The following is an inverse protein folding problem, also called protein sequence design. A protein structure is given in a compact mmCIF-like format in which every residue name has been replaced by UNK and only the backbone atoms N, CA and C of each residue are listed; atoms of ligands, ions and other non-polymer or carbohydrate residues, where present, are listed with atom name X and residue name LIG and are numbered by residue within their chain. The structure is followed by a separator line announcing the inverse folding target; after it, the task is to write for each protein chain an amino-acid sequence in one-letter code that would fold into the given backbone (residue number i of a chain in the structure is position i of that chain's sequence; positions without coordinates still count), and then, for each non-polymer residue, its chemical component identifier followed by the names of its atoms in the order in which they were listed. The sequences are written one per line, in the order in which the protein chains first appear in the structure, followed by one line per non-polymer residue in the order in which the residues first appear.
data_IF_679631266453
#
_entry.id   IF_679631266453
#
_cell.length_a   1.000
_cell.length_b   1.000
_cell.length_c   1.000
_cell.angle_alpha   90.00
_cell.angle_beta   90.00
_cell.angle_gamma   90.00
#
_symmetry.space_group_name_H-M   'P 1'
#
loop_
_entity.id
_entity.type
_entity.pdbx_description
1 polymer ?
#
# COMPACT_ATOMS: atom_id res chain seq x y z
N UNK A 1 -13.13 -10.26 20.01
CA UNK A 1 -12.42 -9.95 18.44
C UNK A 1 -12.18 -8.36 18.58
N UNK A 2 -10.76 -7.87 18.67
CA UNK A 2 -10.12 -6.46 18.42
C UNK A 2 -10.71 -6.04 16.72
N UNK A 3 -11.18 -5.20 16.35
CA UNK A 3 -11.88 -5.00 14.98
C UNK A 3 -10.26 -3.98 13.82
N UNK A 4 -10.00 -4.82 12.87
CA UNK A 4 -8.76 -3.67 12.12
C UNK A 4 -8.79 -2.05 12.25
N UNK A 5 -9.72 -1.58 12.25
CA UNK A 5 -9.82 0.04 12.02
C UNK A 5 -9.19 0.27 14.03
N UNK A 6 -9.69 -0.79 15.22
CA UNK A 6 -9.06 -0.15 16.53
C UNK A 6 -7.48 -0.14 16.51
N UNK A 7 -6.85 -1.07 15.48
CA UNK A 7 -5.51 -1.07 15.36
C UNK A 7 -5.13 0.29 14.26
N UNK A 8 -5.70 0.26 12.94
CA UNK A 8 -5.30 1.57 12.54
C UNK A 8 -5.39 3.12 12.92
N UNK A 9 -6.46 2.88 13.92
CA UNK A 9 -6.86 4.22 14.67
C UNK A 9 -6.02 4.65 15.75
N UNK A 10 -5.44 3.52 16.18
CA UNK A 10 -4.06 3.54 17.25
C UNK A 10 -2.69 3.51 16.48
N UNK A 11 -2.35 3.39 15.18
CA UNK A 11 -0.99 3.33 15.06
C UNK A 11 -1.21 4.33 14.26
N UNK A 12 -2.53 5.15 13.95
CA UNK A 12 -2.33 6.59 13.16
C UNK A 12 -2.09 7.71 14.63
N UNK A 13 -2.83 7.33 15.69
CA UNK A 13 -2.62 7.96 16.31
C UNK A 13 -1.11 8.35 16.75
N UNK A 14 -0.34 7.27 16.62
CA UNK A 14 1.29 7.44 17.27
C UNK A 14 2.03 8.29 15.92
N UNK A 15 1.31 7.96 14.98
CA UNK A 15 1.81 8.32 13.65
C UNK A 15 2.15 9.99 13.38
N UNK A 16 0.52 10.41 14.27
CA UNK A 16 0.49 12.14 14.77
C UNK A 16 1.59 12.80 15.56
N UNK A 17 1.79 12.07 16.56
CA UNK A 17 2.66 11.89 17.58
C UNK A 17 3.86 11.64 17.22
N UNK A 18 4.16 11.78 15.99
CA UNK A 18 5.29 11.20 15.38
C UNK A 18 5.88 9.94 16.25
N UNK A 19 5.75 9.15 16.78
CA UNK A 19 5.91 7.83 17.40
C UNK A 19 5.83 6.65 16.36
N UNK A 20 6.22 7.08 15.04
CA UNK A 20 6.71 6.23 13.74
C UNK A 20 6.80 4.35 14.20
N UNK A 21 8.05 3.89 15.11
CA UNK A 21 8.24 3.15 15.50
C UNK A 21 6.54 2.17 16.27
N UNK A 22 6.26 2.74 17.28
CA UNK A 22 5.05 1.97 18.19
C UNK A 22 4.04 2.15 16.55
N UNK A 23 3.60 2.79 15.85
CA UNK A 23 2.92 3.13 14.75
C UNK A 23 2.76 1.52 13.92
N UNK A 24 4.62 1.10 13.88
CA UNK A 24 4.75 -0.10 13.00
C UNK A 24 4.47 -1.04 13.65
N UNK A 25 4.85 -1.54 15.36
CA UNK A 25 4.73 -2.34 16.34
C UNK A 25 2.99 -2.94 15.95
N UNK A 26 2.02 -1.91 16.21
CA UNK A 26 1.06 -2.11 15.98
C UNK A 26 0.37 -2.70 15.01
N UNK A 27 0.93 -1.96 13.99
CA UNK A 27 0.12 -2.69 12.19
C UNK A 27 0.72 -3.71 11.77
N UNK A 28 2.06 -4.26 12.71
CA UNK A 28 3.00 -5.33 12.65
C UNK A 28 2.11 -5.95 13.27
N UNK A 29 1.20 -6.31 14.19
CA UNK A 29 0.12 -6.95 14.74
C UNK A 29 -0.92 -6.92 14.51
N UNK A 30 -1.02 -5.85 13.57
CA UNK A 30 -2.69 -6.18 13.14
C UNK A 30 -2.73 -7.09 11.74
N UNK A 31 -1.83 -7.30 10.99
CA UNK A 31 -1.48 -7.78 10.06
C UNK A 31 -1.48 -9.76 10.13
N UNK A 32 -0.97 -9.85 11.57
CA UNK A 32 -0.90 -11.01 12.18
C UNK A 32 -2.21 -11.73 12.27
N UNK A 33 -3.27 -11.16 12.55
CA UNK A 33 -4.54 -11.03 12.99
C UNK A 33 -5.49 -11.65 12.01
N UNK A 34 -6.33 -12.74 12.29
CA UNK A 34 -7.39 -13.19 11.10
C UNK A 34 -7.92 -12.08 10.45
N UNK A 35 -7.77 -11.43 10.52
CA UNK A 35 -8.38 -10.38 9.42
C UNK A 35 -8.80 -10.80 7.91
N UNK A 36 -9.57 -10.10 7.33
CA UNK A 36 -9.87 -10.71 5.80
C UNK A 36 -8.53 -10.02 5.04
N UNK A 37 -8.57 -10.14 3.93
CA UNK A 37 -7.05 -10.45 2.91
C UNK A 37 -7.08 -8.91 2.55
N UNK A 38 -8.54 -8.03 2.41
CA UNK A 38 -8.63 -6.45 2.10
C UNK A 38 -7.53 -6.10 3.61
N UNK A 39 -8.34 -6.27 4.83
CA UNK A 39 -7.90 -5.64 5.81
C UNK A 39 -6.18 -5.36 6.23
N UNK A 40 -5.92 -6.94 6.04
CA UNK A 40 -4.40 -7.36 5.66
C UNK A 40 -3.43 -7.07 5.09
N UNK A 41 -3.91 -6.66 3.89
CA UNK A 41 -3.73 -5.98 2.55
C UNK A 41 -3.51 -4.33 2.77
N UNK A 42 -4.30 -3.70 3.33
CA UNK A 42 -4.25 -2.34 4.14
C UNK A 42 -3.38 -2.29 4.65
N UNK A 43 -3.54 -3.35 5.52
CA UNK A 43 -2.08 -3.11 6.78
C UNK A 43 -1.04 -2.57 6.62
N UNK A 44 -0.66 -3.89 5.00
CA UNK A 44 1.03 -3.71 4.43
C UNK A 44 0.99 -2.11 3.71
N UNK A 45 0.06 -1.89 2.98
CA UNK A 45 0.05 -0.25 2.35
C UNK A 45 0.44 0.51 3.72
N UNK A 46 -0.18 0.02 4.76
CA UNK A 46 0.37 1.22 5.55
C UNK A 46 1.57 1.31 6.51
N UNK A 47 2.22 0.16 6.66
CA UNK A 47 3.72 -0.55 6.75
C UNK A 47 4.63 0.12 5.61
N UNK A 48 3.82 -0.01 4.48
CA UNK A 48 5.05 0.33 3.04
C UNK A 48 5.22 1.92 3.47
N UNK A 49 3.98 2.53 3.85
CA UNK A 49 3.88 4.34 4.20
C UNK A 49 5.20 4.55 5.12
N UNK A 50 4.68 3.91 6.65
CA UNK A 50 5.25 4.08 7.41
C UNK A 50 7.21 4.09 7.15
N UNK A 51 7.36 3.24 6.74
CA UNK A 51 8.64 2.85 6.18
C UNK A 51 9.23 3.69 5.25
N UNK A 52 8.42 4.27 4.27
CA UNK A 52 8.63 5.31 3.12
C UNK A 52 8.98 6.52 4.01
N UNK A 53 8.23 6.56 5.03
CA UNK A 53 8.68 8.05 5.72
C UNK A 53 9.57 7.86 6.23
N UNK A 54 10.28 6.80 6.78
CA UNK A 54 11.49 6.47 7.45
C UNK A 54 12.66 6.48 6.31
N UNK A 55 12.04 6.65 5.23
CA UNK A 55 13.22 6.68 4.08
C UNK A 55 14.05 4.85 4.04
N UNK A 56 13.31 4.36 4.52
CA UNK A 56 13.32 2.73 4.33
C UNK A 56 12.88 2.32 3.17
N UNK A 57 13.35 2.26 1.95
CA UNK A 57 12.33 2.23 0.61
C UNK A 57 12.41 0.27 0.87
N UNK A 58 13.43 -0.12 0.68
CA UNK A 58 13.19 -1.66 0.58
C UNK A 58 12.28 -2.00 1.40
N UNK A 59 12.43 -1.78 2.55
CA UNK A 59 11.07 -2.17 3.30
C UNK A 59 10.17 -2.00 3.17
N UNK A 60 9.68 -0.62 2.72
CA UNK A 60 8.33 -0.09 2.14
C UNK A 60 7.79 -0.95 1.21
N UNK A 61 8.86 -1.19 -0.13
CA UNK A 61 8.20 -1.74 -1.51
C UNK A 61 8.20 -3.22 -1.02
N UNK A 62 8.40 -4.24 -0.04
CA UNK A 62 8.23 -5.10 0.31
C UNK A 62 7.27 -5.30 0.80
N UNK A 63 6.54 -4.31 1.40
CA UNK A 63 5.27 -4.50 2.38
C UNK A 63 4.42 -3.97 1.19
N UNK A 64 4.40 -3.32 0.35
CA UNK A 64 3.86 -2.91 -0.89
C UNK A 64 3.80 -3.65 -2.07
N UNK A 65 4.38 -4.90 -2.02
CA UNK A 65 4.51 -5.81 -2.98
C UNK A 65 3.51 -7.18 -1.95
N UNK A 66 3.78 -7.34 -1.13
CA UNK A 66 2.69 -8.21 -0.06
C UNK A 66 1.78 -8.35 0.14
N UNK A 67 1.04 -6.65 0.28
CA UNK A 67 -0.41 -5.92 0.06
C UNK A 67 -1.11 -6.09 -1.22
N UNK A 68 -0.07 -6.17 -2.64
CA UNK A 68 -0.29 -6.04 -3.56
C UNK A 68 -0.92 -8.06 -4.00
N UNK A 69 0.41 -8.45 -4.00
CA UNK A 69 0.06 -9.93 -4.34
C UNK A 69 -1.18 -10.55 -3.13
N UNK A 70 -1.12 -10.35 -1.77
CA UNK A 70 -1.88 -10.92 -1.45
C UNK A 70 -3.48 -10.37 -1.85
N UNK A 71 -4.08 -9.50 -2.13
CA UNK A 71 -5.14 -8.62 -2.80
C UNK A 71 -5.59 -9.05 -4.45
N UNK A 72 -4.72 -9.52 -5.25
CA UNK A 72 -4.44 -9.66 -6.41
C UNK A 72 -5.58 -9.99 -6.87
N UNK A 73 -6.32 -11.41 -6.68
CA UNK A 73 -7.44 -11.49 -7.04
C UNK A 73 -8.67 -11.01 -6.60
N UNK A 74 -8.20 -10.01 -5.36
CA UNK A 74 -9.81 -9.05 -5.36
C UNK A 74 -10.00 -7.92 -5.54
N UNK A 75 -11.59 -8.14 -5.66
CA UNK A 75 -12.06 -6.74 -5.89
C UNK A 75 -12.36 -5.44 -4.90
N UNK A 76 -11.69 -4.38 -5.53
CA UNK A 76 -11.74 -3.22 -4.10
C UNK A 76 -11.50 -2.02 -4.99
N UNK A 77 -12.14 -1.12 -4.17
CA UNK A 77 -11.91 0.54 -4.77
C UNK A 77 -10.51 0.95 -4.93
N UNK A 78 -10.25 1.71 -5.81
CA UNK A 78 -8.93 2.66 -6.02
C UNK A 78 -9.04 3.42 -4.97
N UNK A 79 -7.74 3.49 -4.56
CA UNK A 79 -7.12 4.24 -3.52
C UNK A 79 -5.70 5.07 -4.11
N UNK A 80 -6.02 6.43 -3.60
CA UNK A 80 -4.69 7.13 -4.07
C UNK A 80 -3.30 6.56 -3.57
N UNK A 81 -3.18 5.67 -2.61
CA UNK A 81 -1.95 5.43 -2.13
C UNK A 81 -1.34 4.30 -3.15
N UNK A 82 -1.83 3.87 -4.59
CA UNK A 82 -1.46 2.72 -5.07
C UNK A 82 -0.16 4.00 -6.22
N UNK A 83 -0.77 5.44 -6.47
CA UNK A 83 0.33 6.35 -7.22
C UNK A 83 1.50 6.31 -6.01
N UNK A 84 1.48 6.06 -4.48
CA UNK A 84 2.30 6.18 -3.86
C UNK A 84 3.36 4.90 -3.85
N UNK A 85 2.35 3.86 -3.96
CA UNK A 85 3.29 2.69 -4.21
C UNK A 85 4.32 2.67 -5.62
N UNK A 86 3.38 2.41 -6.85
CA UNK A 86 4.37 3.02 -7.98
C UNK A 86 5.66 3.59 -7.77
N UNK A 87 5.46 5.06 -7.48
CA UNK A 87 6.20 5.85 -6.92
C UNK A 87 7.05 5.38 -6.21
N UNK A 88 7.32 4.70 -5.35
CA UNK A 88 8.23 3.96 -4.17
C UNK A 88 8.62 3.29 -4.98
N UNK A 89 9.10 2.38 -5.75
CA UNK A 89 9.27 1.35 -6.69
C UNK A 89 9.96 2.10 -7.85
N UNK A 90 9.89 3.10 -8.27
CA UNK A 90 10.60 4.21 -8.90
C UNK A 90 11.66 4.63 -8.23
N UNK A 91 11.34 5.20 -7.48
CA UNK A 91 12.83 6.11 -6.28
C UNK A 91 13.30 4.44 -5.77
N UNK A 92 13.19 3.57 -5.83
CA UNK A 92 14.20 2.40 -5.25
C UNK A 92 14.91 1.95 -5.97
N UNK A 93 14.58 2.03 -7.36
CA UNK A 93 15.06 1.75 -8.96
C UNK A 93 14.47 0.25 -9.01
N UNK A 94 13.05 0.15 -8.75
CA UNK A 94 12.84 -1.33 -9.42
C UNK A 94 11.38 -1.37 -10.29
N UNK A 95 12.01 -0.50 -11.17
CA UNK A 95 11.58 -0.36 -12.76
C UNK A 95 10.62 -1.31 -13.18
N UNK A 96 11.43 -2.61 -13.53
CA UNK A 96 10.19 -3.98 -14.01
C UNK A 96 9.25 -3.61 -13.04
N UNK A 97 8.99 -3.62 -11.82
CA UNK A 97 8.23 -4.62 -10.85
C UNK A 97 6.87 -3.37 -10.91
N UNK A 98 7.32 -2.28 -10.80
CA UNK A 98 6.72 -0.62 -11.00
C UNK A 98 5.60 -1.17 -12.47
N UNK A 99 6.15 -1.41 -13.83
CA UNK A 99 5.83 -1.38 -14.63
C UNK A 99 4.33 -2.79 -14.81
N UNK A 100 4.62 -4.25 -14.40
CA UNK A 100 4.11 -5.06 -13.89
C UNK A 100 3.09 -4.74 -13.13
N UNK A 101 3.37 -3.94 -12.08
CA UNK A 101 2.39 -3.70 -10.80
C UNK A 101 1.50 -2.46 -11.95
N UNK A 102 1.73 -1.09 -12.22
CA UNK A 102 0.69 -0.57 -13.16
C UNK A 102 0.10 -1.12 -14.75
N UNK A 103 0.38 -1.93 -14.66
CA UNK A 103 -0.26 -2.61 -15.88
C UNK A 103 -1.38 -3.78 -15.42
N UNK A 104 -0.88 -4.75 -14.17
CA UNK A 104 -2.23 -4.92 -13.20
C UNK A 104 -2.97 -3.83 -12.57
N UNK A 105 -2.86 -2.75 -12.00
CA UNK A 105 -3.36 -2.28 -11.91
C UNK A 105 -4.41 -1.11 -12.91
N UNK A 106 -4.00 -0.94 -13.91
CA UNK A 106 -4.48 -0.51 -14.78
C UNK A 106 -5.54 -0.82 -15.27
N UNK A 107 -5.23 -2.58 -15.14
CA UNK A 107 -6.52 -3.44 -15.94
C UNK A 107 -7.49 -3.56 -15.10
N UNK A 108 -7.78 -3.39 -13.43
CA UNK A 108 -8.89 -2.85 -12.98
C UNK A 108 -9.54 -1.95 -12.99
N UNK A 109 -9.54 -1.19 -14.13
CA UNK A 109 -10.53 -0.42 -14.89
C UNK A 109 -11.70 -1.22 -15.33
N UNK A 110 -11.66 -1.77 -15.49
CA UNK A 110 -12.67 -3.29 -15.54
C UNK A 110 -13.62 -3.05 -14.81
N UNK A 111 -13.82 -2.88 -13.43
CA UNK A 111 -14.72 -2.42 -12.55
C UNK A 111 -14.40 -0.84 -11.68
N UNK A 112 -13.57 -0.80 -11.76
CA UNK A 112 -13.33 0.89 -11.20
C UNK A 112 -12.57 1.61 -11.97
N UNK A 113 -13.74 2.27 -12.96
CA UNK A 113 -12.41 3.80 -13.65
C UNK A 113 -11.50 4.37 -13.42
N UNK A 114 -11.48 4.40 -11.92
CA UNK A 114 -10.88 5.42 -11.16
C UNK A 114 -9.20 4.99 -11.69
N UNK A 115 -8.88 3.46 -11.76
CA UNK A 115 -8.00 3.00 -11.96
C UNK A 115 -6.99 3.32 -13.35
N UNK A 116 -7.81 4.14 -14.37
CA UNK A 116 -7.05 4.52 -15.37
C UNK A 116 -6.36 5.81 -15.08
N UNK A 117 -6.15 6.17 -13.77
CA UNK A 117 -5.72 7.52 -13.23
C UNK A 117 -3.91 7.17 -13.03
N UNK A 118 -3.90 5.77 -13.06
CA UNK A 118 -2.48 5.27 -13.17
C UNK A 118 -2.05 5.21 -14.46
N UNK A 119 -2.47 5.23 -15.87
CA UNK A 119 -1.84 5.26 -17.04
C UNK A 119 -0.47 6.84 -16.63
N UNK A 120 0.70 6.47 -17.68
CA UNK A 120 1.40 7.26 -17.63
C UNK A 120 0.84 8.61 -18.43
N UNK A 121 0.31 9.74 -17.93
CA UNK A 121 0.42 11.22 -18.24
C UNK A 121 1.07 10.55 -19.97
N UNK A 122 0.60 10.92 -20.76
CA UNK A 122 1.25 10.93 -22.02
C UNK A 122 1.99 12.61 -22.14
N UNK A 123 3.38 12.16 -22.10
CA UNK A 123 3.53 13.80 -22.54
C UNK A 123 3.06 14.10 -23.83
N UNK A 124 2.42 15.10 -23.75
CA UNK A 124 1.97 16.01 -25.20
C UNK A 124 3.00 16.33 -25.42
N UNK A 125 3.51 15.48 -26.46
CA UNK A 125 4.62 15.94 -27.96
C UNK A 125 3.98 16.85 -29.24
#
# INVERSE_FOLDING_TARGET
MKKYDSYVKKAFRYEVFRFRKKAIEIMEKAVEQPFSKLEIGSGYIYLGLLYRNLKELNRANAYFEQALELCMDEEYPYSPNYKIVLQSLLENGEIEKEEQWRSHLINRATYDKKFKNLKHKKQLS
#
